data_IF_758990525564
#
_entry.id   IF_758990525564
#
_cell.length_a   1.000
_cell.length_b   1.000
_cell.length_c   1.000
_cell.angle_alpha   90.00
_cell.angle_beta   90.00
_cell.angle_gamma   90.00
#
_symmetry.space_group_name_H-M   'P 1'
#
loop_
_entity.id
_entity.type
_entity.pdbx_description
1 polymer ?
#
# COMPACT_ATOMS: atom_id res chain seq x y z
N UNK A 1 -51.97 30.61 50.22
CA UNK A 1 -50.96 31.52 49.22
C UNK A 1 -50.36 30.23 48.67
N UNK A 2 -50.39 29.42 47.61
CA UNK A 2 -49.53 28.49 47.74
C UNK A 2 -48.11 28.61 46.38
N UNK A 3 -46.82 28.07 46.67
CA UNK A 3 -46.46 28.87 45.48
C UNK A 3 -45.66 27.78 44.81
N UNK A 4 -45.83 27.41 43.80
CA UNK A 4 -45.92 26.34 42.65
C UNK A 4 -44.37 26.53 41.96
N UNK A 5 -43.51 26.18 42.38
CA UNK A 5 -41.81 25.92 41.77
C UNK A 5 -42.23 25.04 40.77
N UNK A 6 -42.19 25.62 39.27
CA UNK A 6 -42.35 25.36 37.82
C UNK A 6 -40.76 24.61 38.19
N UNK A 7 -40.19 23.52 38.04
CA UNK A 7 -38.92 23.01 37.87
C UNK A 7 -39.05 22.59 36.02
N UNK A 8 -38.67 23.90 35.38
CA UNK A 8 -38.54 23.26 34.08
C UNK A 8 -37.22 22.52 34.25
N UNK A 9 -37.45 21.04 33.92
CA UNK A 9 -36.34 20.00 33.81
C UNK A 9 -36.06 20.04 32.34
N UNK A 10 -35.04 20.95 32.23
CA UNK A 10 -34.44 20.58 30.45
C UNK A 10 -33.55 19.25 30.63
N UNK A 11 -34.27 18.73 29.66
CA UNK A 11 -34.07 17.45 29.19
C UNK A 11 -32.58 17.77 27.97
N UNK A 12 -31.68 17.76 28.41
CA UNK A 12 -30.57 17.72 27.64
C UNK A 12 -30.62 16.40 26.59
N UNK A 13 -30.80 17.00 25.29
CA UNK A 13 -30.50 15.58 24.52
C UNK A 13 -29.21 16.10 24.03
N UNK A 14 -28.32 14.57 24.88
CA UNK A 14 -27.21 14.31 23.80
C UNK A 14 -27.44 13.59 22.62
N UNK A 15 -26.85 14.53 21.97
CA UNK A 15 -26.86 14.12 20.28
C UNK A 15 -25.75 13.12 20.63
N UNK A 16 -25.85 11.33 20.44
CA UNK A 16 -25.04 11.18 20.59
C UNK A 16 -24.23 10.93 19.06
N UNK A 17 -23.26 11.65 18.48
CA UNK A 17 -22.59 11.96 17.29
C UNK A 17 -22.16 10.17 17.36
N UNK A 18 -22.30 9.75 16.67
CA UNK A 18 -22.27 8.26 16.69
C UNK A 18 -20.51 8.60 15.57
N UNK A 19 -19.23 9.29 15.88
CA UNK A 19 -18.34 9.27 15.42
C UNK A 19 -17.83 7.71 15.09
N UNK A 20 -18.61 7.59 13.58
CA UNK A 20 -17.06 6.41 13.17
C UNK A 20 -16.18 6.77 12.70
N UNK A 21 -15.00 6.69 13.09
CA UNK A 21 -14.03 6.62 13.15
C UNK A 21 -13.85 6.24 11.45
N UNK A 22 -12.67 6.97 10.86
CA UNK A 22 -12.71 6.29 9.32
C UNK A 22 -11.95 5.02 9.93
N UNK A 23 -11.79 4.11 9.09
CA UNK A 23 -10.25 3.37 8.74
C UNK A 23 -9.21 3.94 8.61
N UNK A 24 -8.08 3.70 8.93
CA UNK A 24 -6.66 4.26 9.28
C UNK A 24 -5.44 3.74 7.80
N UNK A 25 -6.51 2.46 7.25
CA UNK A 25 -5.74 1.93 6.00
C UNK A 25 -6.93 2.30 4.72
N UNK A 26 -8.02 2.41 5.50
CA UNK A 26 -8.63 2.99 3.92
C UNK A 26 -8.19 4.29 3.53
N UNK A 27 -8.58 5.34 4.86
CA UNK A 27 -7.91 6.33 4.12
C UNK A 27 -6.69 6.73 3.40
N UNK A 28 -5.77 5.73 4.56
CA UNK A 28 -4.39 6.17 3.75
C UNK A 28 -4.16 5.40 2.21
N UNK A 29 -5.18 4.42 1.34
CA UNK A 29 -5.37 4.39 0.78
C UNK A 29 -5.88 4.96 -0.52
N UNK A 30 -7.07 6.24 0.15
CA UNK A 30 -7.49 7.53 -0.71
C UNK A 30 -6.36 8.69 -0.60
N UNK A 31 -5.57 8.40 0.56
CA UNK A 31 -4.90 9.94 0.64
C UNK A 31 -3.58 9.63 -0.52
N UNK A 32 -3.36 8.76 -0.51
CA UNK A 32 -1.99 7.82 -1.80
C UNK A 32 -2.75 7.99 -3.13
N UNK A 33 -3.91 8.75 -3.62
CA UNK A 33 -4.85 8.62 -4.79
C UNK A 33 -4.88 7.32 -5.44
N UNK A 34 -5.02 6.15 -4.67
CA UNK A 34 -6.11 4.98 -4.59
C UNK A 34 -7.39 5.12 -4.69
N UNK A 35 -7.72 3.89 -5.13
CA UNK A 35 -9.22 3.49 -5.13
C UNK A 35 -9.35 2.41 -4.30
N UNK A 36 -10.43 2.62 -2.86
CA UNK A 36 -10.78 1.26 -2.37
C UNK A 36 -12.37 0.42 -2.57
N UNK A 37 -11.92 -1.04 -2.95
CA UNK A 37 -12.85 -1.53 -2.86
C UNK A 37 -12.82 -2.38 -2.25
N UNK A 38 -14.13 -2.98 -1.59
CA UNK A 38 -14.77 -4.37 -0.64
C UNK A 38 -14.49 -5.40 -1.06
N UNK A 39 -13.94 -6.55 -0.68
CA UNK A 39 -14.12 -7.65 -1.70
C UNK A 39 -14.35 -8.61 -0.64
N UNK A 40 -15.49 -9.38 -0.99
CA UNK A 40 -15.80 -10.53 -0.52
C UNK A 40 -14.99 -11.75 -0.93
N UNK A 41 -14.12 -12.75 0.37
CA UNK A 41 -13.55 -13.28 0.08
C UNK A 41 -13.99 -14.74 1.02
N UNK A 42 -13.43 -16.16 1.11
CA UNK A 42 -14.11 -16.92 2.29
C UNK A 42 -13.74 -16.96 3.48
N UNK A 43 -13.02 -15.82 3.81
CA UNK A 43 -12.64 -15.78 4.93
C UNK A 43 -14.00 -14.23 5.79
N UNK A 44 -14.35 -13.67 5.29
CA UNK A 44 -14.76 -12.41 5.74
C UNK A 44 -14.42 -11.17 4.25
N UNK A 45 -14.52 -9.91 4.55
CA UNK A 45 -14.46 -8.91 3.13
C UNK A 45 -12.98 -8.33 3.75
N UNK A 46 -12.50 -8.19 2.74
CA UNK A 46 -11.45 -7.22 2.54
C UNK A 46 -11.18 -5.82 1.88
N UNK A 47 -10.79 -4.72 2.39
CA UNK A 47 -10.12 -3.25 1.65
C UNK A 47 -9.42 -3.84 0.57
N UNK A 48 -9.50 -3.78 -0.54
CA UNK A 48 -8.55 -3.90 -1.36
C UNK A 48 -8.33 -2.22 -2.09
N UNK A 49 -6.99 -1.80 -1.86
CA UNK A 49 -6.64 -0.96 -2.59
C UNK A 49 -5.89 -0.65 -4.07
N UNK A 50 -6.53 -0.07 -5.05
CA UNK A 50 -6.29 -0.16 -6.34
C UNK A 50 -5.53 1.50 -6.33
N UNK A 51 -4.15 1.15 -6.93
CA UNK A 51 -3.29 2.24 -6.94
C UNK A 51 -3.07 2.85 -8.79
N UNK A 52 -2.84 4.26 -8.54
CA UNK A 52 -2.69 4.92 -10.23
C UNK A 52 -1.96 3.93 -10.99
N UNK A 53 -1.18 3.55 -10.24
CA UNK A 53 -0.11 2.51 -11.51
C UNK A 53 -0.47 1.25 -11.79
N UNK A 54 -1.89 0.99 -11.66
CA UNK A 54 -2.27 0.09 -11.54
C UNK A 54 -2.30 -1.22 -10.54
N UNK A 55 -1.07 -1.35 -9.37
CA UNK A 55 -1.31 -1.66 -7.98
C UNK A 55 -2.43 -2.66 -7.55
N UNK A 56 -2.60 -3.45 -7.48
CA UNK A 56 -3.83 -4.07 -6.24
C UNK A 56 -3.37 -4.42 -5.27
N UNK A 57 -3.38 -4.39 -4.33
CA UNK A 57 -3.43 -4.74 -2.69
C UNK A 57 -4.09 -4.28 -1.22
N UNK A 58 -4.19 -5.46 -0.93
CA UNK A 58 -4.98 -5.25 0.44
C UNK A 58 -4.16 -4.13 1.34
N UNK A 59 -5.36 -2.92 1.86
CA UNK A 59 -5.62 -1.67 2.52
C UNK A 59 -4.53 -2.12 3.72
N UNK A 60 -4.36 -3.02 4.72
CA UNK A 60 -3.72 -2.73 5.80
C UNK A 60 -2.14 -3.37 5.15
N UNK A 61 -1.76 -4.41 4.14
CA UNK A 61 -0.97 -4.62 4.01
C UNK A 61 -0.15 -3.33 3.26
N UNK A 62 -0.91 -2.34 2.40
CA UNK A 62 -0.55 -1.37 1.97
C UNK A 62 -0.10 -0.90 3.15
N UNK A 63 -1.23 -0.14 4.17
CA UNK A 63 -0.61 0.89 4.82
C UNK A 63 0.16 0.55 5.68
N UNK A 64 0.67 -0.68 6.05
CA UNK A 64 2.46 -1.37 6.43
C UNK A 64 3.14 -1.38 5.48
N UNK A 65 3.33 -1.06 4.49
CA UNK A 65 4.12 -1.44 3.49
C UNK A 65 4.56 -2.59 3.09
N UNK A 66 3.86 -3.28 3.33
CA UNK A 66 3.92 -4.80 2.62
C UNK A 66 3.50 -5.46 1.32
N UNK A 67 2.88 -3.93 0.59
CA UNK A 67 2.63 -4.38 -0.95
C UNK A 67 3.71 -4.52 -2.14
N UNK A 68 3.50 -5.22 -2.69
CA UNK A 68 4.14 -5.44 -3.96
C UNK A 68 4.65 -3.86 -4.01
N UNK A 69 6.44 -3.59 -4.24
CA UNK A 69 6.72 -2.59 -5.22
C UNK A 69 6.16 -2.85 -6.48
N UNK A 70 5.59 -1.48 -7.15
CA UNK A 70 4.98 -1.37 -8.56
C UNK A 70 6.70 -1.50 -8.99
N UNK A 71 6.59 -2.54 -9.86
CA UNK A 71 7.61 -2.45 -10.12
C UNK A 71 8.07 -2.12 -12.19
N UNK A 72 8.77 -1.17 -12.45
CA UNK A 72 8.78 -0.51 -13.69
C UNK A 72 8.99 -1.95 -14.84
N UNK A 73 9.18 -1.99 -15.88
CA UNK A 73 9.08 -2.57 -16.62
C UNK A 73 10.88 -2.96 -17.01
N UNK A 74 11.37 -4.20 -16.62
CA UNK A 74 12.62 -4.78 -16.77
C UNK A 74 13.74 -4.18 -17.65
N UNK A 75 14.71 -3.48 -17.72
CA UNK A 75 15.35 -2.99 -18.82
C UNK A 75 16.53 -3.98 -19.18
N UNK A 76 16.25 -4.02 -20.50
CA UNK A 76 17.22 -4.58 -21.40
C UNK A 76 18.20 -4.50 -21.20
N UNK A 77 19.05 -5.61 -20.63
CA UNK A 77 20.48 -5.60 -20.40
C UNK A 77 21.45 -6.66 -21.74
N UNK A 78 22.08 -5.58 -23.17
CA UNK A 78 23.10 -6.01 -23.58
C UNK A 78 24.38 -6.21 -23.29
N UNK A 79 24.56 -8.00 -22.99
CA UNK A 79 25.68 -8.03 -22.58
C UNK A 79 27.26 -7.60 -23.18
N UNK A 80 28.23 -6.91 -22.24
CA UNK A 80 29.21 -6.33 -22.87
C UNK A 80 30.23 -7.16 -23.58
N UNK A 81 30.73 -6.58 -24.31
CA UNK A 81 32.12 -6.69 -25.39
C UNK A 81 33.21 -7.50 -24.08
N UNK A 82 34.16 -8.37 -24.68
CA UNK A 82 35.28 -8.63 -24.01
C UNK A 82 36.12 -7.30 -23.00
N UNK A 83 36.30 -6.45 -23.62
CA UNK A 83 36.92 -5.30 -23.09
C UNK A 83 36.31 -4.90 -21.44
N UNK A 84 35.13 -5.35 -21.06
CA UNK A 84 34.65 -4.79 -19.73
C UNK A 84 34.53 -5.96 -18.83
N UNK A 85 35.70 -7.14 -18.96
CA UNK A 85 36.20 -8.09 -17.96
C UNK A 85 37.37 -9.06 -18.96
N UNK A 86 38.33 -8.14 -19.01
CA UNK A 86 39.57 -8.72 -19.92
C UNK A 86 40.36 -10.03 -18.87
N UNK A 87 39.84 -10.42 -17.63
CA UNK A 87 40.48 -10.92 -16.97
C UNK A 87 39.73 -11.87 -16.09
N UNK A 88 38.29 -12.32 -16.77
CA UNK A 88 37.10 -12.93 -15.87
C UNK A 88 36.23 -13.64 -16.70
N UNK A 89 34.95 -13.74 -16.39
CA UNK A 89 33.63 -14.38 -16.66
C UNK A 89 32.39 -12.71 -16.73
N UNK A 90 32.01 -12.91 -17.73
CA UNK A 90 31.09 -11.78 -17.45
C UNK A 90 29.58 -12.56 -17.72
N UNK A 91 29.19 -12.33 -16.10
CA UNK A 91 28.01 -12.87 -15.76
C UNK A 91 26.71 -12.09 -15.59
N UNK A 92 25.33 -12.24 -15.35
CA UNK A 92 24.29 -12.06 -15.02
C UNK A 92 24.03 -11.31 -13.74
N UNK A 93 24.13 -10.17 -13.70
CA UNK A 93 23.76 -10.10 -12.44
C UNK A 93 22.78 -10.37 -11.64
N UNK A 94 22.61 -10.10 -10.04
CA UNK A 94 21.49 -10.57 -9.16
C UNK A 94 20.66 -9.79 -9.82
N UNK A 95 19.27 -10.56 -9.96
CA UNK A 95 18.01 -9.94 -10.02
C UNK A 95 17.55 -8.96 -8.58
N UNK A 96 16.69 -8.23 -8.59
CA UNK A 96 16.13 -7.00 -8.24
C UNK A 96 15.23 -7.76 -7.25
N UNK A 97 14.71 -6.97 -6.56
CA UNK A 97 13.34 -7.76 -6.01
C UNK A 97 12.22 -7.61 -6.82
N UNK A 98 12.09 -7.10 -8.02
CA UNK A 98 11.22 -6.95 -9.44
C UNK A 98 11.66 -8.05 -9.56
N UNK A 99 11.94 -9.04 -9.87
CA UNK A 99 12.60 -10.02 -10.53
C UNK A 99 13.56 -9.68 -11.95
N UNK A 100 13.53 -8.51 -12.27
CA UNK A 100 14.34 -8.30 -12.65
C UNK A 100 16.38 -8.64 -12.78
N UNK A 101 16.51 -8.87 -14.38
CA UNK A 101 17.84 -9.72 -13.96
C UNK A 101 19.08 -8.36 -14.15
N UNK A 102 19.70 -8.75 -13.10
CA UNK A 102 20.33 -7.42 -12.92
C UNK A 102 21.66 -7.32 -13.75
N UNK A 103 22.37 -6.03 -13.82
CA UNK A 103 23.13 -5.71 -14.72
C UNK A 103 24.38 -6.69 -15.33
N UNK A 104 24.39 -6.76 -15.99
CA UNK A 104 26.18 -7.85 -16.36
C UNK A 104 27.34 -7.44 -15.06
N UNK A 105 27.76 -8.83 -14.83
CA UNK A 105 28.66 -7.96 -13.76
C UNK A 105 30.41 -8.78 -14.29
N UNK A 106 31.60 -8.32 -13.31
CA UNK A 106 32.82 -9.26 -14.00
C UNK A 106 33.12 -10.06 -12.75
N UNK A 107 33.16 -11.29 -12.29
CA UNK A 107 33.62 -11.72 -12.36
C UNK A 107 34.99 -12.27 -12.49
N UNK A 108 36.27 -11.50 -11.85
CA UNK A 108 37.66 -12.44 -11.64
C UNK A 108 37.68 -13.45 -11.06
N UNK A 109 38.39 -14.18 -11.83
CA UNK A 109 39.37 -15.47 -11.48
C UNK A 109 39.70 -15.09 -10.09
#
# INVERSE_FOLDING_TARGET
MLIICIIAFACSTESTDNAQLANPASTHCVENGGSLEIVDRDDGQVGVCTLSDGTRCEEWAFYRGECPKACDPCPEYVMPGPEFCPNGAIIQGIPDDCGCAGPPICMKK
#
